data_IF_552949055385
#
_entry.id   IF_552949055385
#
_cell.length_a   1.000
_cell.length_b   1.000
_cell.length_c   1.000
_cell.angle_alpha   90.00
_cell.angle_beta   90.00
_cell.angle_gamma   90.00
#
_symmetry.space_group_name_H-M   'P 1'
#
loop_
_entity.id
_entity.type
_entity.pdbx_description
1 polymer ?
#
# COMPACT_ATOMS: atom_id res chain seq x y z
N UNK A 1 11.37 -32.61 5.08
CA UNK A 1 11.07 -30.84 5.59
C UNK A 1 11.87 -30.55 7.06
N UNK A 2 12.07 -29.31 6.68
CA UNK A 2 13.16 -28.79 8.07
C UNK A 2 12.16 -28.00 8.82
N UNK A 3 12.45 -28.63 10.13
CA UNK A 3 11.57 -28.07 11.24
C UNK A 3 12.22 -27.15 12.18
N UNK A 4 11.58 -26.14 12.77
CA UNK A 4 12.19 -24.81 13.14
C UNK A 4 11.29 -24.33 14.45
N UNK A 5 11.71 -23.57 15.34
CA UNK A 5 10.65 -23.22 16.49
C UNK A 5 11.08 -21.79 16.91
N UNK A 6 10.12 -20.98 17.21
CA UNK A 6 10.64 -19.65 17.32
C UNK A 6 9.05 -19.21 18.58
N UNK A 7 9.48 -18.05 18.91
CA UNK A 7 8.57 -17.59 19.84
C UNK A 7 7.40 -16.77 19.22
N UNK A 8 7.86 -15.86 18.10
CA UNK A 8 6.67 -15.76 17.08
C UNK A 8 7.27 -16.18 15.35
N UNK A 9 6.39 -16.26 14.86
CA UNK A 9 6.37 -16.68 13.24
C UNK A 9 5.99 -15.07 12.97
N UNK A 10 6.22 -15.02 11.27
CA UNK A 10 5.66 -14.08 10.48
C UNK A 10 5.92 -14.05 9.81
N UNK A 11 4.64 -13.86 8.61
CA UNK A 11 4.81 -14.25 7.38
C UNK A 11 5.07 -13.15 6.16
N UNK A 12 5.50 -13.04 5.62
CA UNK A 12 5.94 -12.22 4.55
C UNK A 12 7.44 -11.10 5.30
N UNK A 13 8.24 -11.29 4.20
CA UNK A 13 9.30 -10.37 4.48
C UNK A 13 9.04 -9.22 3.43
N UNK A 14 7.99 -8.43 3.27
CA UNK A 14 7.84 -7.10 2.70
C UNK A 14 7.65 -6.12 3.99
N UNK A 15 7.60 -4.67 4.03
CA UNK A 15 8.20 -3.93 5.09
C UNK A 15 7.41 -4.09 6.84
N UNK A 16 6.46 -4.06 6.56
CA UNK A 16 5.20 -4.81 7.25
C UNK A 16 6.14 -5.89 8.83
N UNK A 17 6.60 -7.40 7.68
CA UNK A 17 7.08 -8.39 8.74
C UNK A 17 8.78 -7.57 8.79
N UNK A 18 9.49 -7.32 7.92
CA UNK A 18 11.03 -7.15 8.39
C UNK A 18 10.57 -6.08 9.14
N UNK A 19 9.69 -4.94 9.64
CA UNK A 19 9.57 -4.14 11.12
C UNK A 19 9.53 -5.04 12.13
N UNK A 20 8.34 -6.08 12.13
CA UNK A 20 7.26 -6.89 12.94
C UNK A 20 8.98 -7.97 13.66
N UNK A 21 9.67 -8.43 12.55
CA UNK A 21 10.85 -8.97 13.47
C UNK A 21 11.87 -8.71 13.65
N UNK A 22 12.37 -7.22 13.34
CA UNK A 22 13.02 -6.48 13.51
C UNK A 22 13.09 -5.31 14.87
N UNK A 23 11.77 -5.32 15.23
CA UNK A 23 11.16 -4.87 16.56
C UNK A 23 11.67 -5.63 17.75
N UNK A 24 10.54 -6.84 17.69
CA UNK A 24 10.70 -8.32 18.29
C UNK A 24 12.26 -8.73 18.60
N UNK A 25 13.21 -8.89 17.53
CA UNK A 25 14.61 -9.31 17.55
C UNK A 25 15.02 -8.38 18.41
N UNK A 26 15.04 -7.08 18.68
CA UNK A 26 15.86 -5.86 19.06
C UNK A 26 15.26 -6.32 20.70
N UNK A 27 14.16 -6.79 21.11
CA UNK A 27 13.45 -6.93 22.37
C UNK A 27 14.17 -8.50 22.81
N UNK A 28 14.87 -9.39 22.07
CA UNK A 28 15.12 -10.61 22.56
C UNK A 28 14.40 -11.59 22.68
N UNK A 29 13.35 -11.04 21.70
CA UNK A 29 12.34 -12.13 21.21
C UNK A 29 12.55 -13.36 19.72
N UNK A 30 12.62 -14.56 20.39
CA UNK A 30 12.96 -15.30 19.19
C UNK A 30 11.79 -15.45 18.03
N UNK A 31 12.37 -14.44 17.01
CA UNK A 31 11.31 -14.79 15.59
C UNK A 31 11.71 -14.94 14.63
N UNK A 32 11.19 -15.48 13.43
CA UNK A 32 11.17 -16.28 11.97
C UNK A 32 10.29 -15.68 11.39
N UNK A 33 10.80 -15.12 10.07
CA UNK A 33 10.06 -14.93 8.97
C UNK A 33 10.19 -15.59 7.96
N UNK A 34 8.90 -16.38 7.68
CA UNK A 34 8.58 -17.28 6.16
C UNK A 34 8.31 -16.22 5.16
N UNK A 35 9.38 -16.00 4.07
CA UNK A 35 8.95 -15.31 3.07
C UNK A 35 8.96 -16.40 1.74
N UNK A 36 8.12 -15.80 0.88
CA UNK A 36 7.31 -16.94 -0.42
C UNK A 36 8.70 -16.95 -1.53
N UNK A 37 8.69 -16.18 -1.69
CA UNK A 37 10.07 -15.40 -2.76
C UNK A 37 11.35 -15.94 -2.69
N UNK A 38 12.44 -15.50 -3.16
CA UNK A 38 13.79 -15.96 -2.92
C UNK A 38 14.50 -14.09 -2.33
N UNK A 39 13.27 -13.31 -2.23
CA UNK A 39 13.80 -11.96 -2.28
C UNK A 39 13.09 -10.93 -0.98
N UNK A 40 13.14 -10.17 -0.34
CA UNK A 40 12.76 -9.52 0.64
C UNK A 40 12.03 -8.14 -0.57
N UNK A 41 11.62 -7.21 0.54
CA UNK A 41 10.82 -6.22 -0.04
C UNK A 41 9.26 -6.18 -0.38
N UNK A 42 8.76 -7.39 -0.87
CA UNK A 42 7.35 -7.88 -1.41
C UNK A 42 7.52 -7.10 -2.43
N UNK A 43 6.39 -5.81 -1.97
CA UNK A 43 5.59 -4.59 -3.50
C UNK A 43 6.68 -3.26 -3.38
N UNK A 44 7.76 -3.40 -2.71
CA UNK A 44 8.84 -2.67 -3.44
C UNK A 44 10.31 -4.04 -4.32
N UNK A 45 10.21 -3.34 -5.15
CA UNK A 45 11.05 -3.90 -5.85
C UNK A 45 11.76 -3.00 -7.19
N UNK A 46 13.57 -3.63 -6.71
CA UNK A 46 14.52 -2.64 -7.59
C UNK A 46 14.93 -3.43 -8.47
N UNK A 47 14.85 -3.17 -10.09
CA UNK A 47 15.64 -3.84 -11.22
C UNK A 47 16.35 -3.22 -11.52
N UNK A 48 17.88 -4.03 -11.80
CA UNK A 48 19.20 -3.59 -12.21
C UNK A 48 18.81 -2.45 -13.48
N UNK A 49 19.59 -1.52 -13.96
CA UNK A 49 20.02 -0.85 -15.10
C UNK A 49 21.08 -1.07 -15.38
N UNK A 50 22.23 -1.70 -14.63
CA UNK A 50 23.35 -1.34 -15.14
C UNK A 50 24.22 -0.50 -14.37
N UNK A 51 25.42 -0.27 -14.41
CA UNK A 51 26.63 0.90 -13.41
C UNK A 51 26.21 0.99 -12.94
N UNK A 52 25.28 0.38 -11.47
CA UNK A 52 25.06 0.51 -10.13
C UNK A 52 23.87 1.42 -9.71
N UNK A 53 23.22 1.67 -11.07
CA UNK A 53 21.73 2.17 -11.39
C UNK A 53 20.30 1.24 -11.43
N UNK A 54 20.12 1.54 -10.34
CA UNK A 54 18.18 0.61 -10.18
C UNK A 54 17.03 1.69 -10.20
N UNK A 55 15.64 1.08 -11.23
CA UNK A 55 14.69 1.47 -11.13
C UNK A 55 13.80 0.84 -10.28
N UNK A 56 13.36 1.54 -9.20
CA UNK A 56 11.72 1.27 -8.77
C UNK A 56 10.36 0.32 -9.69
N UNK A 57 10.25 -0.91 -9.55
CA UNK A 57 8.89 -1.68 -10.38
C UNK A 57 8.06 -1.63 -9.45
N UNK A 58 8.42 -1.39 -7.95
CA UNK A 58 7.29 -1.36 -7.56
C UNK A 58 7.35 0.01 -6.29
N UNK A 59 6.99 0.00 -5.47
CA UNK A 59 6.45 1.42 -4.81
C UNK A 59 8.08 2.27 -4.71
N UNK A 60 7.91 3.65 -4.49
CA UNK A 60 9.19 4.03 -5.09
C UNK A 60 8.98 5.67 -4.05
N UNK A 61 7.82 6.41 -3.80
CA UNK A 61 7.89 7.72 -3.72
C UNK A 61 7.73 7.28 -1.96
N UNK A 62 8.15 8.62 -1.35
CA UNK A 62 7.87 8.71 0.01
C UNK A 62 7.83 10.56 0.04
N UNK A 63 6.95 11.04 1.36
CA UNK A 63 6.43 12.54 1.66
C UNK A 63 6.06 12.80 2.71
N UNK A 64 6.09 13.93 2.97
CA UNK A 64 5.34 14.72 4.61
C UNK A 64 4.74 13.91 4.95
N UNK A 65 4.64 13.64 6.38
CA UNK A 65 4.11 12.55 7.25
C UNK A 65 4.59 11.15 7.26
N UNK A 66 4.79 11.19 6.34
CA UNK A 66 5.75 9.94 6.09
C UNK A 66 6.73 9.01 6.97
N UNK A 67 6.73 9.42 8.00
CA UNK A 67 7.96 9.89 9.30
C UNK A 67 8.71 8.66 9.70
N UNK A 68 7.56 7.07 9.87
CA UNK A 68 7.86 5.64 9.94
C UNK A 68 8.95 5.09 8.86
N UNK A 69 8.81 5.22 7.92
CA UNK A 69 9.17 4.53 6.41
C UNK A 69 10.71 5.38 6.31
N UNK A 70 10.77 7.18 6.39
CA UNK A 70 11.83 8.14 6.51
C UNK A 70 12.69 7.72 7.81
N UNK A 71 12.03 7.44 9.27
CA UNK A 71 13.03 7.01 9.98
C UNK A 71 13.76 5.75 9.97
N UNK A 72 13.06 4.87 9.24
CA UNK A 72 13.82 3.27 9.21
C UNK A 72 14.62 3.46 7.97
N UNK A 73 14.44 4.13 6.98
CA UNK A 73 15.29 4.60 6.04
C UNK A 73 17.05 5.61 6.08
N UNK A 74 16.46 6.29 7.03
CA UNK A 74 17.63 6.65 7.84
C UNK A 74 18.48 5.98 8.95
N UNK A 75 17.93 4.72 9.56
CA UNK A 75 18.32 4.01 10.71
C UNK A 75 19.24 2.86 9.86
N UNK A 76 19.01 2.75 8.28
CA UNK A 76 19.78 2.03 7.37
C UNK A 76 20.26 2.46 6.49
N UNK A 77 20.50 4.00 6.94
CA UNK A 77 21.28 5.00 5.88
C UNK A 77 21.54 5.13 4.51
N UNK A 78 19.55 4.77 4.08
CA UNK A 78 19.25 5.38 3.14
C UNK A 78 18.59 6.78 2.90
N UNK A 79 19.49 7.56 1.58
CA UNK A 79 18.61 8.77 1.86
C UNK A 79 18.05 9.26 0.53
N UNK A 80 17.01 10.32 0.59
CA UNK A 80 16.16 10.55 -0.10
C UNK A 80 16.67 11.37 -1.04
N UNK A 81 15.96 11.80 -1.96
CA UNK A 81 16.29 12.78 -2.96
C UNK A 81 14.87 13.42 -3.99
N UNK A 82 14.74 14.57 -4.32
CA UNK A 82 13.36 15.02 -5.29
C UNK A 82 13.27 14.26 -6.12
N UNK A 83 11.35 14.12 -5.97
CA UNK A 83 11.28 13.70 -7.50
C UNK A 83 11.36 14.83 -8.54
N UNK A 84 11.05 14.38 -9.93
CA UNK A 84 10.84 15.58 -10.76
C UNK A 84 9.77 16.08 -10.51
N UNK A 85 9.77 17.68 -10.20
CA UNK A 85 8.21 18.19 -9.93
C UNK A 85 7.52 19.27 -10.76
N UNK A 86 7.24 20.53 -10.44
CA UNK A 86 6.39 21.42 -10.94
C UNK A 86 7.10 21.87 -12.07
N UNK A 87 8.64 21.93 -11.87
CA UNK A 87 9.13 22.67 -12.98
C UNK A 87 9.82 21.78 -14.22
N UNK A 88 8.78 20.47 -13.82
CA UNK A 88 9.11 19.63 -15.07
C UNK A 88 7.43 19.95 -16.45
N UNK A 89 8.38 19.45 -17.26
CA UNK A 89 7.23 19.24 -18.61
C UNK A 89 6.41 18.28 -18.58
N UNK A 90 5.17 18.48 -18.01
CA UNK A 90 3.98 17.45 -18.27
C UNK A 90 3.46 17.20 -19.90
N UNK A 91 3.71 16.31 -20.22
CA UNK A 91 2.88 15.84 -21.60
C UNK A 91 1.58 15.29 -21.67
N UNK A 92 0.86 16.02 -22.29
CA UNK A 92 -0.65 15.48 -22.18
C UNK A 92 -0.66 14.97 -23.82
N UNK A 93 -1.77 13.65 -23.90
CA UNK A 93 -2.14 13.34 -25.19
C UNK A 93 -3.58 13.19 -25.20
N UNK A 94 -4.58 13.51 -25.61
CA UNK A 94 -6.03 13.76 -25.89
C UNK A 94 -6.68 14.10 -27.26
N UNK A 95 -6.94 13.16 -27.45
CA UNK A 95 -8.04 12.85 -28.79
C UNK A 95 -6.92 13.01 -30.26
N UNK A 96 -5.31 12.17 -29.69
CA UNK A 96 -4.80 12.42 -30.76
C UNK A 96 -3.91 13.51 -31.31
N UNK A 97 -3.95 14.41 -30.35
CA UNK A 97 -3.40 15.56 -29.89
C UNK A 97 -2.63 15.56 -28.94
N UNK A 98 -1.16 15.98 -28.94
CA UNK A 98 -0.24 16.25 -28.25
C UNK A 98 0.08 17.63 -27.37
N UNK A 99 0.37 18.10 -26.64
CA UNK A 99 0.38 19.53 -25.42
C UNK A 99 1.33 18.83 -24.84
N UNK A 100 1.70 20.35 -24.23
CA UNK A 100 3.07 20.22 -23.17
C UNK A 100 2.59 21.71 -22.41
N UNK A 101 2.92 21.53 -21.11
CA UNK A 101 2.72 22.37 -19.96
C UNK A 101 3.31 21.75 -18.93
N UNK A 102 3.24 22.59 -17.82
CA UNK A 102 3.65 22.61 -16.24
C UNK A 102 2.78 22.67 -15.27
N UNK A 103 1.24 22.59 -15.89
CA UNK A 103 -0.05 22.54 -15.01
C UNK A 103 0.26 21.07 -14.29
N UNK A 104 -0.57 21.10 -13.01
CA UNK A 104 -0.49 19.61 -12.25
C UNK A 104 -1.66 18.91 -12.72
N UNK A 105 -2.62 19.27 -13.14
CA UNK A 105 -4.43 18.68 -13.02
C UNK A 105 -4.52 19.02 -14.98
N UNK A 106 -5.30 17.83 -15.11
CA UNK A 106 -5.15 17.09 -16.61
C UNK A 106 -5.68 18.30 -18.03
N UNK A 107 -6.25 19.03 -17.17
CA UNK A 107 -7.34 20.35 -17.75
C UNK A 107 -6.98 21.80 -17.15
N UNK A 108 -7.32 22.68 -18.29
CA UNK A 108 -6.68 23.86 -17.63
C UNK A 108 -7.86 25.28 -17.39
N UNK A 109 -9.29 24.51 -18.62
CA UNK A 109 -10.38 24.97 -18.45
C UNK A 109 -11.27 25.86 -17.13
N UNK A 110 -11.46 26.70 -17.37
CA UNK A 110 -11.70 27.66 -15.61
C UNK A 110 -12.76 26.88 -15.10
N UNK A 111 -13.83 26.65 -15.38
CA UNK A 111 -15.34 25.89 -15.38
C UNK A 111 -14.88 25.01 -14.86
N UNK A 112 -14.41 23.85 -15.70
CA UNK A 112 -13.75 22.50 -14.75
C UNK A 112 -12.79 22.57 -14.24
N UNK A 113 -12.09 23.18 -13.40
CA UNK A 113 -11.10 23.47 -12.58
C UNK A 113 -11.69 24.03 -11.15
N UNK A 114 -12.95 24.90 -11.80
CA UNK A 114 -13.39 25.28 -10.01
C UNK A 114 -14.65 23.91 -10.04
N UNK A 115 -15.57 23.29 -11.01
CA UNK A 115 -16.60 22.67 -10.59
C UNK A 115 -15.44 20.90 -9.69
N UNK A 116 -14.30 20.80 -10.47
CA UNK A 116 -13.35 19.81 -10.25
C UNK A 116 -12.80 20.25 -8.80
N UNK A 117 -12.56 21.44 -8.40
CA UNK A 117 -12.04 21.85 -6.89
C UNK A 117 -13.25 21.68 -5.55
N UNK A 118 -14.23 22.32 -6.19
CA UNK A 118 -15.77 22.29 -5.22
C UNK A 118 -15.97 20.71 -5.18
N UNK A 119 -16.36 19.97 -5.70
CA UNK A 119 -16.08 18.27 -5.81
C UNK A 119 -15.09 17.86 -4.60
N UNK A 120 -13.57 18.27 -5.18
CA UNK A 120 -12.65 18.04 -4.10
C UNK A 120 -12.96 17.98 -3.00
N UNK A 121 -13.48 19.59 -2.70
CA UNK A 121 -13.43 20.11 -1.40
C UNK A 121 -14.49 19.26 -0.43
N UNK A 122 -15.66 18.90 -1.26
CA UNK A 122 -16.82 18.42 -0.45
C UNK A 122 -16.52 17.00 -0.10
N UNK A 123 -15.79 16.40 -0.73
CA UNK A 123 -15.18 15.12 -0.59
C UNK A 123 -14.25 15.11 0.77
N UNK A 124 -13.02 16.44 0.32
CA UNK A 124 -12.19 16.33 1.72
C UNK A 124 -12.88 16.54 3.52
N UNK A 125 -14.31 17.48 3.05
CA UNK A 125 -15.11 17.93 4.08
C UNK A 125 -15.65 16.54 4.74
N UNK A 126 -16.35 15.24 3.53
CA UNK A 126 -17.10 14.16 4.11
C UNK A 126 -15.65 13.42 4.69
N UNK A 127 -14.30 13.41 4.28
CA UNK A 127 -13.37 12.65 4.52
C UNK A 127 -13.11 12.60 6.42
N UNK A 128 -12.45 14.13 6.44
CA UNK A 128 -12.85 14.68 7.61
C UNK A 128 -13.27 14.34 9.15
N UNK A 129 -14.70 13.85 8.67
CA UNK A 129 -15.47 13.56 9.86
C UNK A 129 -14.91 11.98 10.14
N UNK A 130 -14.56 10.97 9.47
CA UNK A 130 -14.08 10.05 9.24
C UNK A 130 -13.06 9.72 10.30
N UNK A 131 -13.40 8.78 11.50
CA UNK A 131 -11.76 8.09 12.21
C UNK A 131 -11.26 7.04 11.71
N UNK A 132 -9.38 6.97 11.05
CA UNK A 132 -9.01 5.94 10.39
C UNK A 132 -9.14 4.41 11.67
N UNK A 133 -9.33 3.50 10.62
CA UNK A 133 -9.89 2.52 11.80
C UNK A 133 -10.81 1.85 12.40
N UNK A 134 -11.46 3.07 12.06
CA UNK A 134 -13.27 2.96 12.83
C UNK A 134 -14.42 3.33 11.70
N UNK A 135 -13.91 3.62 10.62
CA UNK A 135 -14.96 4.23 9.25
C UNK A 135 -16.11 3.63 9.27
N UNK A 136 -16.61 1.78 9.53
CA UNK A 136 -17.71 2.11 9.75
C UNK A 136 -18.79 2.13 11.09
N UNK A 137 -18.31 3.06 11.60
CA UNK A 137 -18.90 3.87 12.46
C UNK A 137 -19.00 5.12 12.44
N UNK A 138 -19.11 5.73 11.10
CA UNK A 138 -19.01 7.37 10.82
C UNK A 138 -20.55 7.26 10.55
N UNK A 139 -20.99 8.94 10.61
CA UNK A 139 -22.70 8.94 10.74
C UNK A 139 -23.22 8.57 9.52
N UNK A 140 -22.62 8.30 8.16
CA UNK A 140 -22.86 8.43 6.89
C UNK A 140 -22.51 7.12 6.30
N UNK A 141 -21.53 6.16 7.57
CA UNK A 141 -21.03 5.11 6.66
C UNK A 141 -21.39 4.13 6.28
N UNK A 142 -22.87 3.42 6.40
CA UNK A 142 -23.79 2.95 5.32
C UNK A 142 -23.94 3.95 4.36
N UNK A 143 -24.76 4.84 4.16
CA UNK A 143 -24.90 5.60 2.34
C UNK A 143 -23.59 6.00 1.68
N UNK A 144 -22.18 5.83 2.26
CA UNK A 144 -21.19 6.00 1.47
C UNK A 144 -20.55 4.81 1.10
N UNK A 145 -20.95 3.62 1.99
CA UNK A 145 -20.31 2.08 1.52
C UNK A 145 -21.11 1.99 0.90
N UNK A 146 -22.69 1.95 0.94
CA UNK A 146 -23.41 1.49 -0.62
C UNK A 146 -23.34 2.21 -1.94
N UNK A 147 -22.56 3.04 -2.12
CA UNK A 147 -22.30 3.38 -3.43
C UNK A 147 -20.86 3.64 -3.84
N UNK A 148 -21.06 3.48 -4.92
CA UNK A 148 -19.95 3.68 -5.83
C UNK A 148 -18.85 5.08 -5.71
N UNK A 149 -17.41 5.57 -6.09
CA UNK A 149 -17.39 6.09 -6.43
C UNK A 149 -17.77 7.14 -7.34
N UNK A 150 -17.93 5.81 -8.59
CA UNK A 150 -18.57 6.64 -9.96
C UNK A 150 -20.27 7.17 -9.83
N UNK A 151 -21.14 6.44 -8.65
CA UNK A 151 -22.16 6.66 -8.54
C UNK A 151 -22.27 8.42 -7.82
N UNK A 152 -21.40 8.61 -7.00
CA UNK A 152 -21.52 10.15 -6.42
C UNK A 152 -20.66 10.85 -7.84
N UNK A 153 -19.77 10.71 -8.46
CA UNK A 153 -18.78 11.34 -9.60
C UNK A 153 -20.80 12.34 -10.63
N UNK A 154 -20.96 10.87 -10.91
CA UNK A 154 -22.50 10.84 -11.63
C UNK A 154 -23.38 12.13 -11.21
N UNK A 155 -23.33 11.73 -9.81
CA UNK A 155 -24.75 13.05 -9.22
C UNK A 155 -23.78 13.94 -8.94
N UNK A 156 -22.41 14.49 -8.65
CA UNK A 156 -21.74 16.06 -8.82
C UNK A 156 -21.30 16.74 -9.06
N UNK A 157 -20.56 15.55 -10.62
CA UNK A 157 -19.99 15.82 -11.92
C UNK A 157 -20.79 16.41 -13.08
N UNK A 158 -20.53 17.58 -13.51
CA UNK A 158 -21.54 17.87 -15.06
C UNK A 158 -20.80 17.93 -16.61
N UNK A 159 -19.29 18.24 -15.87
CA UNK A 159 -17.87 18.27 -16.90
C UNK A 159 -17.51 17.16 -17.52
N UNK A 160 -17.31 16.89 -18.06
CA UNK A 160 -16.64 15.57 -18.58
C UNK A 160 -15.17 16.03 -17.87
N UNK A 161 -14.54 16.88 -18.20
CA UNK A 161 -13.16 17.39 -17.76
C UNK A 161 -13.26 17.09 -16.02
N UNK A 162 -13.90 17.12 -15.60
CA UNK A 162 -14.10 17.33 -13.95
C UNK A 162 -13.88 15.93 -13.64
N UNK A 163 -14.85 15.45 -14.83
CA UNK A 163 -15.03 13.58 -14.41
C UNK A 163 -13.78 12.83 -14.74
N UNK A 164 -13.20 13.30 -15.29
CA UNK A 164 -11.95 12.46 -16.19
C UNK A 164 -11.15 13.17 -15.38
N UNK A 165 -10.59 13.89 -14.82
CA UNK A 165 -9.75 14.26 -13.60
C UNK A 165 -9.56 13.39 -12.34
N UNK A 166 -11.05 13.60 -12.15
CA UNK A 166 -11.77 12.25 -10.73
C UNK A 166 -11.23 10.70 -11.51
N UNK A 167 -11.25 10.40 -12.71
CA UNK A 167 -11.12 9.10 -12.73
C UNK A 167 -9.78 8.70 -12.77
N UNK A 168 -9.26 10.17 -13.23
CA UNK A 168 -7.24 10.16 -13.44
C UNK A 168 -6.75 9.32 -12.08
N UNK A 169 -7.78 10.69 -10.76
CA UNK A 169 -7.06 10.13 -9.59
C UNK A 169 -7.36 8.87 -9.20
N UNK A 170 -8.36 8.29 -9.69
CA UNK A 170 -8.80 7.17 -8.61
C UNK A 170 -8.30 5.88 -9.76
N UNK A 171 -7.87 5.89 -10.92
CA UNK A 171 -7.08 4.81 -11.32
C UNK A 171 -5.95 5.18 -10.65
N UNK A 172 -5.17 6.63 -11.40
CA UNK A 172 -3.68 6.72 -10.39
C UNK A 172 -3.44 6.52 -8.89
N UNK A 173 -4.29 6.41 -8.10
CA UNK A 173 -4.25 6.34 -6.25
C UNK A 173 -4.68 4.71 -6.20
N UNK A 174 -5.66 4.29 -6.94
CA UNK A 174 -6.54 3.33 -6.28
C UNK A 174 -6.39 1.58 -7.11
N UNK A 175 -5.93 2.09 -8.38
CA UNK A 175 -5.44 1.41 -9.34
C UNK A 175 -7.05 0.30 -9.70
N UNK A 176 -8.38 0.66 -9.89
CA UNK A 176 -9.18 0.59 -10.18
C UNK A 176 -9.96 1.53 -10.57
N UNK A 177 -11.20 1.15 -11.18
CA UNK A 177 -12.10 2.08 -11.50
C UNK A 177 -13.08 2.56 -10.95
N UNK A 178 -14.00 4.23 -11.03
CA UNK A 178 -14.56 4.43 -9.93
C UNK A 178 -15.64 3.52 -9.38
N UNK A 179 -16.01 2.88 -10.67
CA UNK A 179 -17.30 1.85 -10.24
C UNK A 179 -17.17 0.75 -9.77
N UNK A 180 -15.73 0.70 -9.15
CA UNK A 180 -15.43 -0.59 -8.74
C UNK A 180 -14.88 -0.69 -6.96
N UNK A 181 -15.40 0.92 -6.26
CA UNK A 181 -14.41 1.52 -5.20
C UNK A 181 -16.07 1.70 -4.48
N UNK A 182 -15.59 1.20 -3.01
CA UNK A 182 -16.53 2.09 -2.73
C UNK A 182 -16.43 3.36 -1.36
N UNK A 183 -17.34 4.45 -1.90
CA UNK A 183 -17.24 5.64 -1.49
C UNK A 183 -16.55 5.89 -0.05
N UNK A 184 -17.16 5.00 0.87
CA UNK A 184 -16.35 5.40 2.44
C UNK A 184 -15.08 4.61 2.32
N UNK A 185 -14.63 4.09 1.56
CA UNK A 185 -13.32 3.41 1.25
C UNK A 185 -12.25 4.38 0.90
N UNK A 186 -12.84 5.06 -0.38
CA UNK A 186 -12.46 6.28 -0.83
C UNK A 186 -11.83 6.98 -0.32
N UNK A 187 -12.60 7.56 0.66
CA UNK A 187 -12.73 8.80 1.88
C UNK A 187 -12.10 8.24 3.20
N UNK A 188 -11.70 7.23 3.48
CA UNK A 188 -11.03 6.48 4.92
C UNK A 188 -9.30 6.51 4.33
N UNK A 189 -9.75 5.87 2.81
CA UNK A 189 -8.33 6.23 2.36
C UNK A 189 -7.84 7.60 2.58
N UNK A 190 -8.20 8.70 1.84
CA UNK A 190 -7.89 10.15 2.15
C UNK A 190 -7.24 10.23 2.88
N UNK A 191 -8.20 10.32 3.90
CA UNK A 191 -8.23 10.50 5.74
C UNK A 191 -6.80 9.85 6.34
N UNK A 192 -6.84 8.20 5.91
CA UNK A 192 -5.77 7.62 6.55
C UNK A 192 -4.15 8.25 5.67
N UNK A 193 -4.29 9.26 4.52
CA UNK A 193 -3.35 10.11 3.65
C UNK A 193 -3.21 11.57 4.17
N UNK A 194 -3.65 11.74 5.31
CA UNK A 194 -3.75 13.21 5.77
C UNK A 194 -4.81 14.21 4.89
N UNK A 195 -5.25 13.39 3.93
CA UNK A 195 -6.76 14.35 3.48
C UNK A 195 -5.94 13.63 1.76
N UNK A 196 -6.83 14.24 0.46
CA UNK A 196 -6.63 14.39 -0.51
C UNK A 196 -5.73 14.99 -1.45
N UNK A 197 -5.51 16.16 -0.91
CA UNK A 197 -4.07 17.11 -1.22
C UNK A 197 -2.70 16.59 -1.10
N UNK A 198 -2.56 16.21 -0.11
CA UNK A 198 -1.58 15.19 0.46
C UNK A 198 -1.36 14.07 -0.58
N UNK A 199 -2.63 13.07 -0.37
CA UNK A 199 -2.44 12.26 -1.22
C UNK A 199 -2.22 11.85 -3.09
N UNK A 200 -2.36 13.07 -3.48
CA UNK A 200 -2.18 12.82 -4.94
C UNK A 200 -1.09 14.57 -4.98
N UNK A 201 -0.40 14.65 -4.12
CA UNK A 201 0.27 15.99 -4.50
C UNK A 201 1.87 15.90 -4.46
N UNK A 202 2.99 16.05 -5.33
CA UNK A 202 4.55 15.94 -5.84
C UNK A 202 4.88 16.59 -4.59
N UNK A 203 4.92 18.66 -4.47
CA UNK A 203 5.36 19.11 -4.03
C UNK A 203 4.39 19.30 -2.21
N UNK A 204 5.14 18.66 -1.24
CA UNK A 204 4.54 19.03 0.21
C UNK A 204 3.38 17.61 -0.06
N UNK A 205 3.24 16.71 -0.87
CA UNK A 205 2.61 15.79 -0.88
C UNK A 205 3.58 13.98 -0.68
N UNK A 206 2.63 13.18 -1.15
CA UNK A 206 2.97 11.64 -0.67
C UNK A 206 4.79 11.13 -1.98
N UNK A 207 4.00 12.46 -2.88
CA UNK A 207 5.09 11.42 -4.20
C UNK A 207 5.88 12.44 -4.26
N UNK A 208 6.50 13.18 -3.25
CA UNK A 208 7.69 14.58 -3.30
C UNK A 208 8.83 13.83 -3.64
N UNK A 209 9.23 12.83 -2.82
CA UNK A 209 10.69 12.32 -2.25
C UNK A 209 11.27 10.81 -2.92
N UNK A 210 12.43 10.51 -3.30
CA UNK A 210 12.32 9.35 -3.65
C UNK A 210 13.79 9.00 -3.03
N UNK A 211 13.32 7.51 -3.36
CA UNK A 211 14.93 6.68 -2.13
C UNK A 211 16.32 6.52 -3.50
N UNK A 212 17.58 6.88 -2.32
CA UNK A 212 18.77 7.03 -3.19
C UNK A 212 18.97 5.23 -3.22
N UNK A 213 19.20 4.81 -4.54
CA UNK A 213 19.66 3.35 -4.63
C UNK A 213 18.03 2.25 -4.67
N UNK A 214 17.06 3.43 -4.99
CA UNK A 214 15.28 2.63 -4.72
C UNK A 214 15.47 2.15 -3.38
N UNK A 215 13.33 2.46 -3.48
CA UNK A 215 12.88 1.40 -2.57
C UNK A 215 13.39 0.09 -1.61
N UNK A 216 13.50 -0.70 -2.82
CA UNK A 216 13.72 -2.02 -2.14
C UNK A 216 15.42 -1.98 -1.13
N UNK A 217 16.16 -0.82 -1.72
CA UNK A 217 17.56 -0.87 -0.74
C UNK A 217 17.65 -0.92 0.82
N UNK A 218 15.94 -0.09 1.32
CA UNK A 218 15.59 -0.38 3.12
C UNK A 218 15.69 -1.78 3.51
N UNK A 219 14.73 -2.08 2.24
CA UNK A 219 14.14 -3.68 3.27
C UNK A 219 15.43 -4.85 2.97
N UNK A 220 16.31 -4.35 2.09
CA UNK A 220 17.33 -5.32 1.94
C UNK A 220 18.51 -5.41 3.03
N UNK A 221 18.48 -3.61 2.93
CA UNK A 221 19.40 -3.75 4.52
C UNK A 221 19.04 -4.24 5.98
N UNK A 222 17.51 -4.17 6.42
CA UNK A 222 17.02 -4.92 6.97
C UNK A 222 17.14 -6.25 7.22
N UNK A 223 17.26 -6.65 5.74
CA UNK A 223 16.97 -8.27 5.88
C UNK A 223 18.68 -8.90 6.68
N UNK A 224 19.85 -8.18 6.02
CA UNK A 224 20.96 -8.18 6.14
C UNK A 224 20.91 -8.16 7.25
N UNK A 225 20.36 -7.22 8.35
CA UNK A 225 20.59 -6.92 9.63
C UNK A 225 20.15 -8.25 10.50
N UNK A 226 18.57 -8.93 9.89
CA UNK A 226 17.84 -9.98 10.65
C UNK A 226 18.75 -11.52 9.96
N UNK A 227 19.31 -11.41 9.29
CA UNK A 227 20.60 -12.95 8.46
C UNK A 227 19.23 -13.96 8.28
N UNK A 228 19.66 -14.85 9.08
CA UNK A 228 19.23 -16.46 8.94
C UNK A 228 17.87 -16.41 9.76
N UNK A 229 17.53 -15.37 10.24
CA UNK A 229 15.57 -15.52 10.57
C UNK A 229 15.05 -15.62 9.62
N UNK A 230 15.11 -15.43 8.26
CA UNK A 230 14.23 -14.96 7.35
C UNK A 230 14.46 -15.98 6.31
N UNK A 231 13.52 -17.24 6.48
CA UNK A 231 13.68 -18.43 5.51
C UNK A 231 12.82 -18.20 4.28
N UNK A 232 13.65 -18.12 3.05
CA UNK A 232 12.85 -17.86 1.83
C UNK A 232 12.60 -19.02 1.22
N UNK A 233 11.72 -18.67 0.30
CA UNK A 233 10.94 -19.99 -0.41
C UNK A 233 10.45 -20.10 0.35
N UNK A 234 9.74 -20.07 0.90
CA UNK A 234 8.75 -20.82 2.41
C UNK A 234 7.15 -20.15 2.12
N UNK A 235 6.76 -20.65 0.66
CA UNK A 235 5.34 -19.69 0.59
C UNK A 235 4.48 -20.83 1.68
N UNK A 236 4.04 -20.38 2.55
CA UNK A 236 3.29 -20.39 3.86
C UNK A 236 1.86 -21.17 2.97
N UNK A 237 1.59 -22.43 3.75
CA UNK A 237 0.23 -23.27 3.14
C UNK A 237 -0.85 -23.60 4.13
N UNK A 238 -0.44 -23.50 5.31
CA UNK A 238 -1.39 -23.59 6.26
C UNK A 238 -1.29 -23.30 7.89
N UNK A 239 -1.77 -23.19 8.57
CA UNK A 239 -1.46 -22.77 9.76
C UNK A 239 -2.63 -23.67 10.64
N UNK A 240 -2.13 -24.21 11.45
CA UNK A 240 -2.71 -24.80 12.66
C UNK A 240 -2.55 -24.26 13.73
N UNK A 241 -3.43 -24.29 14.90
CA UNK A 241 -3.85 -23.31 16.16
C UNK A 241 -4.36 -24.39 17.23
N UNK A 242 -3.28 -24.74 18.19
CA UNK A 242 -4.48 -25.47 18.87
C UNK A 242 -3.53 -24.84 20.60
N UNK A 243 -4.21 -25.86 21.47
CA UNK A 243 -3.83 -25.86 22.72
C UNK A 243 -2.40 -25.48 23.03
N UNK A 244 -1.18 -26.01 22.32
CA UNK A 244 0.13 -25.82 22.55
C UNK A 244 0.54 -24.79 21.81
N UNK A 245 -0.10 -24.03 20.91
CA UNK A 245 1.00 -23.19 19.98
C UNK A 245 -0.01 -23.28 18.53
N UNK A 246 1.15 -22.55 17.75
CA UNK A 246 0.90 -22.59 16.02
C UNK A 246 1.92 -23.27 15.03
N UNK A 247 1.30 -23.96 14.27
CA UNK A 247 2.28 -24.87 13.52
C UNK A 247 1.82 -24.26 12.16
N UNK A 248 2.87 -23.94 11.56
CA UNK A 248 3.23 -23.46 10.13
C UNK A 248 3.59 -24.24 9.69
N UNK A 249 3.12 -24.35 8.21
CA UNK A 249 3.53 -25.44 7.35
C UNK A 249 3.51 -24.75 6.24
N UNK A 250 4.86 -24.36 5.62
CA UNK A 250 5.38 -24.02 4.65
C UNK A 250 5.97 -24.97 3.53
N UNK A 251 5.74 -24.50 2.45
CA UNK A 251 6.93 -25.63 1.59
C UNK A 251 8.44 -25.81 1.70
N UNK A 252 8.41 -26.89 2.34
CA UNK A 252 9.84 -27.73 2.68
C UNK A 252 10.19 -27.35 4.17
N UNK A 253 9.23 -26.55 4.63
CA UNK A 253 9.57 -26.16 5.95
C UNK A 253 8.29 -26.04 7.12
N UNK A 254 8.53 -26.65 8.66
CA UNK A 254 7.66 -26.68 9.21
C UNK A 254 7.89 -25.69 10.42
N UNK A 255 7.55 -24.72 11.19
CA UNK A 255 7.53 -23.56 11.70
C UNK A 255 6.76 -23.72 13.19
N UNK A 256 7.39 -24.29 14.22
CA UNK A 256 6.32 -24.38 16.04
C UNK A 256 6.49 -22.58 16.22
N UNK A 257 5.09 -21.99 16.37
CA UNK A 257 5.55 -20.77 17.76
C UNK A 257 4.31 -20.56 18.33
N UNK A 258 4.71 -19.87 19.22
CA UNK A 258 3.56 -19.46 20.32
C UNK A 258 2.26 -18.53 19.89
N UNK A 259 2.99 -17.17 18.45
CA UNK A 259 2.18 -16.43 18.55
C UNK A 259 2.53 -15.96 16.70
N UNK A 260 1.84 -15.95 15.84
CA UNK A 260 1.89 -15.66 14.57
C UNK A 260 1.47 -14.07 13.97
N UNK A 261 2.28 -13.63 12.93
CA UNK A 261 1.83 -12.43 12.40
C UNK A 261 2.06 -12.69 11.14
N UNK A 262 0.36 -12.61 10.57
CA UNK A 262 0.99 -12.57 9.24
C UNK A 262 0.14 -11.13 8.66
N UNK A 263 1.14 -10.63 7.97
CA UNK A 263 1.39 -9.60 7.03
C UNK A 263 1.32 -9.36 5.58
N UNK A 264 1.02 -10.82 5.16
CA UNK A 264 0.72 -10.64 3.47
C UNK A 264 -0.67 -10.03 3.64
N UNK A 265 -1.45 -9.79 2.41
CA UNK A 265 -2.17 -8.88 1.73
C UNK A 265 -3.31 -9.84 2.02
N UNK A 266 -4.53 -9.76 2.27
CA UNK A 266 -5.92 -10.09 2.50
C UNK A 266 -6.22 -11.34 1.72
N UNK A 267 -6.44 -10.79 0.47
CA UNK A 267 -6.56 -11.86 -0.39
C UNK A 267 -5.42 -12.92 -0.48
N UNK A 268 -4.22 -12.88 -0.12
CA UNK A 268 -3.28 -13.94 -0.07
C UNK A 268 -3.17 -14.53 1.08
N UNK A 269 -3.81 -14.04 2.53
CA UNK A 269 -3.79 -14.68 3.33
C UNK A 269 -5.14 -15.44 3.39
N UNK A 270 -6.13 -15.06 2.59
CA UNK A 270 -7.46 -16.48 2.40
C UNK A 270 -7.00 -17.33 1.48
N UNK A 271 -6.24 -17.65 0.94
CA UNK A 271 -5.52 -19.25 0.48
C UNK A 271 -4.53 -19.69 1.25
N UNK A 272 -4.77 -19.12 2.45
CA UNK A 272 -4.09 -20.02 3.52
C UNK A 272 -4.97 -21.12 4.02
N UNK A 273 -4.80 -22.00 3.69
CA UNK A 273 -5.65 -23.33 5.05
C UNK A 273 -5.50 -23.14 6.22
N UNK A 274 -6.70 -22.62 7.48
CA UNK A 274 -6.24 -22.53 8.81
C UNK A 274 -7.24 -23.93 9.26
N UNK A 275 -6.88 -24.11 10.68
CA UNK A 275 -7.56 -24.89 11.24
C UNK A 275 -7.02 -24.62 12.96
N UNK A 276 -8.03 -24.92 13.81
CA UNK A 276 -9.22 -23.99 13.24
C UNK A 276 -9.94 -22.93 12.36
N UNK A 277 -11.11 -23.14 11.32
CA UNK A 277 -11.60 -22.36 10.56
C UNK A 277 -11.39 -20.82 11.53
N UNK A 278 -11.46 -19.86 10.64
CA UNK A 278 -11.35 -18.60 11.21
C UNK A 278 -12.73 -18.29 11.48
N UNK A 279 -12.79 -17.33 12.01
CA UNK A 279 -14.18 -16.45 12.25
C UNK A 279 -14.49 -15.82 11.15
N UNK A 280 -16.11 -16.21 10.88
CA UNK A 280 -16.88 -15.81 9.52
C UNK A 280 -16.41 -14.68 9.04
N UNK A 281 -16.52 -13.55 9.85
CA UNK A 281 -16.14 -12.18 9.46
C UNK A 281 -15.02 -11.60 8.69
N UNK A 282 -13.82 -12.88 9.49
CA UNK A 282 -12.61 -12.64 9.03
C UNK A 282 -12.58 -13.33 7.30
N UNK A 283 -13.10 -14.50 7.69
CA UNK A 283 -12.89 -15.12 6.12
C UNK A 283 -14.44 -14.23 4.77
N UNK A 284 -14.92 -13.90 5.09
CA UNK A 284 -15.63 -13.04 4.52
C UNK A 284 -14.84 -11.55 4.11
N UNK A 285 -14.08 -11.10 4.87
CA UNK A 285 -13.47 -10.03 4.55
C UNK A 285 -11.95 -10.00 3.77
N UNK A 286 -11.62 -11.43 3.91
CA UNK A 286 -10.22 -11.73 3.04
C UNK A 286 -10.72 -12.13 1.64
N UNK A 287 -11.93 -12.41 1.43
CA UNK A 287 -12.51 -12.93 0.12
C UNK A 287 -12.85 -11.57 -0.65
N UNK A 288 -13.36 -10.33 0.22
CA UNK A 288 -14.02 -8.92 -0.72
C UNK A 288 -13.17 -7.57 -0.74
N UNK A 289 -11.79 -7.84 -0.41
CA UNK A 289 -10.59 -6.95 -0.03
C UNK A 289 -9.78 -7.40 -1.90
N UNK A 290 -10.17 -6.95 -2.49
CA UNK A 290 -9.11 -7.56 -4.03
C UNK A 290 -7.99 -5.91 -3.93
N UNK A 291 -7.18 -6.92 -4.54
CA UNK A 291 -5.77 -5.61 -4.92
C UNK A 291 -6.47 -5.01 -6.20
N UNK A 292 -6.05 -3.77 -6.49
CA UNK A 292 -5.84 -2.74 -7.74
C UNK A 292 -5.13 -4.05 -8.43
N UNK A 293 -5.02 -3.75 -10.22
CA UNK A 293 -4.19 -3.57 -11.20
C UNK A 293 -3.72 -2.61 -11.98
N UNK A 294 -2.29 -2.45 -11.97
CA UNK A 294 -1.47 -1.58 -12.49
C UNK A 294 -0.36 -2.41 -13.66
N UNK A 295 0.57 -1.76 -14.19
CA UNK A 295 1.59 -1.53 -14.87
C UNK A 295 2.75 -0.93 -14.80
N UNK A 296 3.68 -0.88 -14.19
CA UNK A 296 4.83 0.00 -14.03
C UNK A 296 6.06 -0.01 -14.57
#
# INVERSE_FOLDING_TARGET
MKSFEADVAIIGAGFAGLMAARELTAKGVSALVLEARDRVGGRVLNEDLGGGQAIEVGGQWVGPGQDRILALANAVGVQTYPTYGAESLHVRYRNGKRSTDNADLPDDDPDVLSEFGTALGRLEAMAQTIEVGRAWEAVHADDWDSQTVQTWMDANLSTEGAKLIMETIVQGVYAVEPRDISLLYLLTYAKAANGFANLIGTEGGAQQDRFEGGSQLIAQRVAEQLGDRIIFEAPLRRVTQNGDGIVLAADGVELHAQRAIITIPPPLAARVDYDPVLPARRDQLMQRMPMGSVIK
#
